data_IF_267019245294
#
_entry.id   IF_267019245294
#
_cell.length_a   1.000
_cell.length_b   1.000
_cell.length_c   1.000
_cell.angle_alpha   90.00
_cell.angle_beta   90.00
_cell.angle_gamma   90.00
#
_symmetry.space_group_name_H-M   'P 1'
#
loop_
_entity.id
_entity.type
_entity.pdbx_description
1 polymer ?
#
# COMPACT_ATOMS: atom_id res chain seq x y z
N UNK A 1 6.40 -4.29 -12.90
CA UNK A 1 6.69 -3.29 -11.38
C UNK A 1 6.97 -5.20 -10.25
N UNK A 2 8.24 -4.79 -9.70
CA UNK A 2 8.55 -6.19 -8.91
C UNK A 2 7.98 -5.49 -7.37
N UNK A 3 7.87 -6.91 -7.03
CA UNK A 3 7.32 -6.88 -5.60
C UNK A 3 8.06 -5.66 -4.71
N UNK A 4 9.08 -5.64 -4.89
CA UNK A 4 9.89 -4.19 -4.04
C UNK A 4 9.52 -3.57 -4.32
N UNK A 5 8.82 -2.59 -5.32
CA UNK A 5 8.16 -1.53 -5.68
C UNK A 5 7.02 -1.38 -4.99
N UNK A 6 6.54 -2.06 -5.04
CA UNK A 6 4.86 -1.90 -4.19
C UNK A 6 5.18 -1.66 -2.67
N UNK A 7 5.68 -2.49 -2.03
CA UNK A 7 6.22 -1.57 -0.88
C UNK A 7 7.28 -0.36 -0.24
N UNK A 8 7.78 -0.21 -1.34
CA UNK A 8 9.04 1.08 -1.21
C UNK A 8 7.77 1.71 -1.58
N UNK A 9 6.90 1.60 -2.56
CA UNK A 9 6.38 2.95 -3.07
C UNK A 9 5.39 3.39 -2.02
N UNK A 10 4.68 2.64 -1.25
CA UNK A 10 3.79 2.67 -0.07
C UNK A 10 4.10 3.69 1.22
N UNK A 11 5.35 2.81 1.53
CA UNK A 11 6.72 3.44 2.48
C UNK A 11 6.70 4.81 2.29
N UNK A 12 6.79 5.71 0.67
CA UNK A 12 7.39 6.61 0.54
C UNK A 12 5.88 7.52 0.71
N UNK A 13 4.83 6.95 0.43
CA UNK A 13 3.89 7.71 0.88
C UNK A 13 3.68 7.85 2.11
N UNK A 14 3.62 7.00 2.78
CA UNK A 14 3.65 7.14 4.27
C UNK A 14 4.33 8.08 5.58
N UNK A 15 5.98 8.14 4.68
CA UNK A 15 7.04 8.96 5.63
C UNK A 15 6.41 10.28 4.89
N UNK A 16 5.85 10.68 3.73
CA UNK A 16 5.58 11.92 3.41
C UNK A 16 4.05 12.38 4.51
N UNK A 17 3.27 11.45 4.50
CA UNK A 17 2.41 11.75 5.36
C UNK A 17 2.57 12.01 6.92
N UNK A 18 3.26 11.33 7.15
CA UNK A 18 4.14 11.41 8.94
C UNK A 18 5.09 13.04 8.80
N UNK A 19 5.86 13.35 8.15
CA UNK A 19 6.40 14.30 7.34
C UNK A 19 5.08 15.31 7.74
N UNK A 20 4.16 15.76 7.46
CA UNK A 20 2.85 16.21 7.54
C UNK A 20 2.56 16.52 8.78
N UNK A 21 2.78 15.51 9.42
CA UNK A 21 2.38 15.19 10.91
C UNK A 21 2.72 15.51 12.09
N UNK A 22 4.19 15.70 11.85
CA UNK A 22 5.26 16.21 12.44
C UNK A 22 5.04 17.21 13.80
N UNK A 23 3.66 18.36 13.29
CA UNK A 23 3.26 19.58 13.74
C UNK A 23 2.18 19.18 14.41
N UNK A 24 1.39 18.05 15.16
CA UNK A 24 0.69 17.26 15.37
C UNK A 24 0.56 16.82 16.65
N UNK A 25 0.84 17.17 18.06
CA UNK A 25 0.97 16.06 19.34
C UNK A 25 0.48 14.65 19.53
N UNK A 26 -0.63 14.54 18.63
CA UNK A 26 -1.83 13.33 19.01
C UNK A 26 -1.61 12.47 17.61
N UNK A 27 -1.17 10.88 18.54
CA UNK A 27 -1.16 9.70 17.74
C UNK A 27 -2.42 9.80 17.09
N UNK A 28 -3.59 9.67 17.53
CA UNK A 28 -5.11 9.69 16.76
C UNK A 28 -5.32 10.42 15.35
N UNK A 29 -4.42 11.58 15.48
CA UNK A 29 -4.59 12.64 14.30
C UNK A 29 -3.69 11.88 13.39
N UNK A 30 -2.21 11.79 13.56
CA UNK A 30 -1.68 10.81 13.26
C UNK A 30 -1.62 9.81 12.38
N UNK A 31 -2.37 8.51 13.13
CA UNK A 31 -3.15 7.94 12.59
C UNK A 31 -4.30 7.72 11.30
N UNK A 32 -5.18 8.69 11.71
CA UNK A 32 -5.58 9.86 10.40
C UNK A 32 -5.03 9.80 9.25
N UNK A 33 -3.89 10.41 9.51
CA UNK A 33 -3.49 11.02 8.41
C UNK A 33 -2.76 9.81 7.31
N UNK A 34 -2.32 8.80 8.26
CA UNK A 34 -1.56 7.64 7.60
C UNK A 34 -3.07 7.15 6.70
N UNK A 35 -3.92 6.77 7.59
CA UNK A 35 -5.21 6.24 6.69
C UNK A 35 -5.88 7.05 5.36
N UNK A 36 -6.18 8.19 5.96
CA UNK A 36 -6.20 8.68 4.61
C UNK A 36 -5.55 9.10 3.36
N UNK A 37 -3.94 9.00 3.73
CA UNK A 37 -2.60 9.06 2.89
C UNK A 37 -2.92 7.71 1.50
N UNK A 38 -3.03 6.52 2.53
CA UNK A 38 -3.26 4.90 2.37
C UNK A 38 -4.55 4.91 0.90
N UNK A 39 -5.42 5.72 1.32
CA UNK A 39 -6.87 6.01 1.16
C UNK A 39 -6.68 6.23 -0.43
N UNK A 40 -5.99 7.76 -0.43
CA UNK A 40 -5.89 8.43 -1.62
C UNK A 40 -5.04 7.91 -2.66
N UNK A 41 -3.73 7.05 -2.44
CA UNK A 41 -3.19 6.35 -2.94
C UNK A 41 -3.51 5.21 -3.44
N UNK A 42 -4.71 3.98 -2.96
CA UNK A 42 -5.08 3.11 -3.44
C UNK A 42 -6.03 3.04 -4.66
N UNK A 43 -6.55 4.80 -4.75
CA UNK A 43 -7.25 5.53 -5.96
C UNK A 43 -6.99 4.97 -7.32
N UNK A 44 -5.60 4.71 -7.13
CA UNK A 44 -4.16 5.02 -7.97
C UNK A 44 -3.85 3.06 -8.75
N UNK A 45 -4.36 2.31 -7.63
CA UNK A 45 -3.84 1.01 -7.84
C UNK A 45 -4.80 0.37 -8.57
N UNK A 46 -4.90 0.56 -9.85
CA UNK A 46 -6.23 0.30 -10.84
C UNK A 46 -5.21 -0.55 -12.25
N UNK A 47 -4.37 -1.15 -12.07
CA UNK A 47 -3.41 -1.97 -12.96
C UNK A 47 -4.01 -3.14 -12.48
N UNK A 48 -3.99 -4.39 -13.51
CA UNK A 48 -4.50 -5.74 -13.12
C UNK A 48 -3.25 -6.36 -12.97
N UNK A 49 -3.38 -7.09 -11.91
CA UNK A 49 -2.13 -8.18 -11.44
C UNK A 49 -1.74 -8.81 -12.91
N UNK A 50 -0.40 -8.53 -13.26
CA UNK A 50 -0.11 -9.29 -14.23
C UNK A 50 0.12 -10.73 -13.98
N UNK A 51 -0.08 -11.89 -14.84
CA UNK A 51 0.03 -12.89 -14.62
C UNK A 51 -0.95 -14.02 -13.87
N UNK A 52 -1.97 -13.23 -13.05
CA UNK A 52 -3.09 -13.44 -11.84
C UNK A 52 -3.58 -15.30 -11.88
N UNK A 53 -3.66 -15.31 -13.34
CA UNK A 53 -4.65 -16.36 -13.98
C UNK A 53 -3.42 -17.88 -13.43
N UNK A 54 -2.37 -17.82 -13.89
CA UNK A 54 -1.38 -18.63 -13.49
C UNK A 54 -0.54 -18.56 -12.19
N UNK A 55 -0.80 -17.58 -11.21
CA UNK A 55 -0.29 -17.62 -10.20
C UNK A 55 -1.56 -17.81 -9.48
N UNK A 56 -2.69 -18.34 -9.37
CA UNK A 56 -3.62 -18.75 -8.54
C UNK A 56 -3.87 -20.15 -9.05
N UNK A 57 -3.30 -20.31 -10.50
CA UNK A 57 -3.67 -22.13 -10.60
C UNK A 57 -2.33 -22.80 -9.70
N UNK A 58 -1.44 -22.54 -9.70
CA UNK A 58 -0.51 -22.45 -8.60
C UNK A 58 -0.50 -22.51 -7.14
N UNK A 59 -1.36 -21.68 -7.02
CA UNK A 59 -1.59 -21.03 -5.34
C UNK A 59 -2.70 -22.96 -4.82
N UNK A 60 -3.73 -22.51 -5.90
CA UNK A 60 -4.56 -24.04 -5.65
C UNK A 60 -3.76 -25.04 -5.35
N UNK A 61 -2.75 -25.60 -6.72
CA UNK A 61 -2.12 -26.88 -6.05
C UNK A 61 -1.31 -27.09 -5.12
N UNK A 62 -0.67 -25.85 -4.04
CA UNK A 62 0.61 -25.45 -3.45
C UNK A 62 -0.43 -25.98 -2.22
N UNK A 63 -1.49 -25.37 -2.17
CA UNK A 63 -2.29 -25.08 -0.59
C UNK A 63 -3.35 -26.03 -0.89
N UNK A 64 -4.41 -26.58 -1.60
CA UNK A 64 -5.34 -27.69 -1.90
C UNK A 64 -4.73 -28.96 -1.16
#
# INVERSE_FOLDING_TARGET
>A
MSVTNAIESLNSVIRKALKKAEAHPNDEVTTKMVYLAIKDDSKKWTMPIQNWRQAMSRFIIEFE
#
